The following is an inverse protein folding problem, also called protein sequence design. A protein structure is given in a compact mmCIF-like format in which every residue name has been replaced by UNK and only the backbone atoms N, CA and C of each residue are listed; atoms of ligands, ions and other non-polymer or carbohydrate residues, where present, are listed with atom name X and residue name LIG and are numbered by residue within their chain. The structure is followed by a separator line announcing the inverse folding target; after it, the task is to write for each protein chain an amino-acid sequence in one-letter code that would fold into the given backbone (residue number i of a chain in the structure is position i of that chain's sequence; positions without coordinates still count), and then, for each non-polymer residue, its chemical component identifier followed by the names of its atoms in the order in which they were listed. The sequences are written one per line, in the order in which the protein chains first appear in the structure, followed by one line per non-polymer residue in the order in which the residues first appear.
data_IF_624352946191
#
_entry.id   IF_624352946191
#
_cell.length_a   1.000
_cell.length_b   1.000
_cell.length_c   1.000
_cell.angle_alpha   90.00
_cell.angle_beta   90.00
_cell.angle_gamma   90.00
#
_symmetry.space_group_name_H-M   'P 1'
#
loop_
_entity.id
_entity.type
_entity.pdbx_description
1 polymer ?
#
# COMPACT_ATOMS: atom_id res chain seq x y z
N UNK A 1 2.36 25.45 -6.92
CA UNK A 1 1.91 24.62 -7.14
C UNK A 1 2.56 22.69 -7.22
N UNK A 2 3.61 22.17 -6.44
CA UNK A 2 3.94 20.89 -7.20
C UNK A 2 3.37 20.42 -7.03
N UNK A 3 2.79 19.51 -8.34
CA UNK A 3 1.97 18.20 -8.56
C UNK A 3 2.75 17.34 -8.59
N UNK A 4 3.15 16.13 -7.79
CA UNK A 4 3.13 15.01 -6.96
C UNK A 4 2.75 14.11 -8.32
N UNK A 5 2.94 13.84 -9.50
CA UNK A 5 2.36 13.35 -10.15
C UNK A 5 3.28 11.80 -11.03
N UNK A 6 4.40 11.62 -9.60
CA UNK A 6 5.67 10.46 -10.27
C UNK A 6 5.03 8.99 -10.52
N UNK A 7 3.99 8.94 -9.35
CA UNK A 7 3.04 7.62 -9.14
C UNK A 7 2.28 7.39 -10.49
N UNK A 8 1.90 8.61 -10.76
CA UNK A 8 0.58 7.90 -12.00
C UNK A 8 1.70 7.75 -13.13
N UNK A 9 3.14 8.13 -13.79
CA UNK A 9 3.97 7.88 -14.64
C UNK A 9 4.38 6.37 -14.55
N UNK A 10 4.71 5.99 -13.74
CA UNK A 10 4.88 4.42 -12.94
C UNK A 10 3.43 3.99 -13.13
N UNK A 11 2.55 4.25 -13.38
CA UNK A 11 1.87 2.82 -12.67
C UNK A 11 1.59 2.23 -13.91
N UNK A 12 1.27 0.36 -13.57
CA UNK A 12 1.16 -0.95 -14.34
C UNK A 12 2.74 -0.96 -15.69
N UNK A 13 3.62 -0.04 -15.18
CA UNK A 13 4.66 -0.29 -16.13
C UNK A 13 5.67 -0.73 -15.48
N UNK A 14 6.77 -2.32 -15.94
CA UNK A 14 7.79 -2.59 -16.05
C UNK A 14 8.92 -2.03 -16.24
N UNK A 15 10.07 -1.87 -15.59
CA UNK A 15 11.62 -1.24 -15.94
C UNK A 15 12.60 -2.27 -15.02
N UNK A 16 13.54 -2.10 -15.81
CA UNK A 16 14.83 -2.62 -14.93
C UNK A 16 15.69 -1.49 -16.05
N UNK A 17 17.46 -1.74 -15.36
CA UNK A 17 18.82 -1.64 -16.16
C UNK A 17 18.70 -2.67 -16.58
N UNK A 18 19.79 -2.79 -18.15
CA UNK A 18 20.65 -3.98 -18.41
C UNK A 18 21.86 -3.09 -18.81
N UNK A 19 22.61 -4.48 -18.17
CA UNK A 19 24.25 -3.69 -18.59
C UNK A 19 24.55 -3.89 -19.94
N UNK A 20 24.37 -4.48 -20.76
CA UNK A 20 24.12 -5.63 -21.89
C UNK A 20 23.62 -4.20 -23.29
N UNK A 21 22.43 -3.36 -22.39
CA UNK A 21 22.10 -2.83 -23.56
C UNK A 21 22.44 -1.55 -23.94
N UNK A 22 22.69 -0.57 -24.66
CA UNK A 22 23.40 0.44 -25.32
C UNK A 22 23.08 2.05 -24.18
N UNK A 23 22.01 1.89 -24.46
CA UNK A 23 20.97 2.93 -23.53
C UNK A 23 21.39 2.29 -22.17
N UNK A 24 21.85 1.24 -21.76
CA UNK A 24 21.36 0.31 -20.37
C UNK A 24 20.19 0.34 -19.87
N UNK A 25 18.81 0.56 -20.56
CA UNK A 25 17.44 0.17 -20.14
C UNK A 25 17.30 -1.08 -20.51
N UNK A 26 16.64 -2.17 -20.05
CA UNK A 26 15.82 -3.29 -20.28
C UNK A 26 15.09 -3.28 -21.48
N UNK A 27 15.04 -3.60 -23.28
CA UNK A 27 14.08 -3.38 -23.90
C UNK A 27 13.14 -3.96 -23.63
N UNK A 28 13.14 -5.52 -22.93
CA UNK A 28 11.72 -6.08 -22.94
C UNK A 28 11.02 -6.30 -21.29
N UNK A 29 10.35 -5.33 -21.33
CA UNK A 29 10.21 -4.86 -19.55
C UNK A 29 9.67 -6.47 -18.82
N UNK A 30 8.85 -7.30 -19.72
CA UNK A 30 8.69 -8.49 -18.96
C UNK A 30 9.93 -9.33 -18.27
N UNK A 31 11.21 -9.09 -18.69
CA UNK A 31 12.20 -9.79 -18.09
C UNK A 31 12.67 -9.16 -16.80
N UNK A 32 12.37 -7.63 -16.52
CA UNK A 32 12.45 -7.06 -15.25
C UNK A 32 11.89 -7.84 -13.98
N UNK A 33 12.81 -8.06 -12.76
CA UNK A 33 12.52 -8.46 -11.66
C UNK A 33 11.02 -7.66 -11.34
N UNK A 34 9.88 -7.84 -11.15
CA UNK A 34 8.15 -7.79 -10.48
C UNK A 34 9.02 -6.64 -9.12
N UNK A 35 7.79 -6.89 -8.35
CA UNK A 35 7.84 -5.73 -6.89
C UNK A 35 8.22 -7.23 -5.71
N UNK A 36 7.76 -8.12 -6.37
CA UNK A 36 7.89 -8.98 -5.30
C UNK A 36 9.51 -9.28 -5.10
N UNK A 37 9.72 -10.26 -4.29
CA UNK A 37 10.92 -10.72 -3.60
C UNK A 37 11.34 -12.00 -4.11
N UNK A 38 12.46 -12.16 -5.17
CA UNK A 38 12.60 -13.54 -5.79
C UNK A 38 13.95 -14.03 -5.11
N UNK A 39 14.58 -14.85 -5.04
CA UNK A 39 15.33 -15.92 -4.20
C UNK A 39 16.84 -15.03 -5.11
N UNK A 40 16.31 -14.58 -5.83
CA UNK A 40 17.77 -13.75 -6.79
C UNK A 40 17.90 -12.47 -6.56
N UNK A 41 16.97 -12.02 -6.62
CA UNK A 41 16.75 -10.20 -6.09
C UNK A 41 15.55 -9.73 -5.36
N UNK A 42 16.59 -9.50 -4.46
CA UNK A 42 15.33 -8.45 -3.19
C UNK A 42 15.18 -7.47 -2.84
N UNK A 43 15.64 -6.92 -4.06
CA UNK A 43 15.37 -5.06 -4.67
C UNK A 43 15.24 -5.20 -5.87
N UNK A 44 14.04 -5.26 -6.42
CA UNK A 44 13.99 -4.72 -8.14
C UNK A 44 14.36 -2.75 -8.10
N UNK A 45 14.12 -2.51 -9.71
CA UNK A 45 13.74 -1.25 -9.33
C UNK A 45 12.53 -0.89 -9.09
N UNK A 46 11.35 -1.57 -9.59
CA UNK A 46 10.35 -1.73 -8.98
C UNK A 46 10.13 -1.82 -7.49
N UNK A 47 10.36 -2.68 -6.78
CA UNK A 47 10.24 -2.57 -5.21
C UNK A 47 10.80 -1.49 -4.89
N UNK A 48 12.07 -1.28 -4.64
CA UNK A 48 12.61 -0.04 -4.67
C UNK A 48 11.93 1.28 -4.34
N UNK A 49 11.46 1.33 -6.33
CA UNK A 49 10.42 2.85 -6.53
C UNK A 49 9.36 2.82 -5.79
N UNK A 50 9.08 2.12 -5.39
CA UNK A 50 7.27 1.97 -4.96
C UNK A 50 7.45 2.14 -3.33
N UNK A 51 8.49 1.04 -2.94
CA UNK A 51 8.68 1.51 -1.25
C UNK A 51 8.86 3.07 -1.01
N UNK A 52 10.20 3.55 -1.94
CA UNK A 52 10.33 5.02 -1.13
C UNK A 52 8.65 6.24 -1.93
N UNK A 53 7.99 5.49 -2.68
CA UNK A 53 6.93 6.47 -2.96
C UNK A 53 5.87 6.68 -2.39
N UNK A 54 5.72 5.37 -1.57
CA UNK A 54 4.11 5.15 -0.98
C UNK A 54 4.90 5.14 0.83
N UNK A 55 6.07 5.46 1.27
CA UNK A 55 6.84 5.89 2.51
C UNK A 55 6.83 7.38 2.23
N UNK A 56 7.20 8.14 1.39
CA UNK A 56 7.02 9.24 1.15
C UNK A 56 5.64 10.02 1.44
N UNK A 57 4.65 9.33 0.28
CA UNK A 57 3.31 9.63 0.25
C UNK A 57 2.99 9.26 1.79
N UNK A 58 2.68 8.91 2.43
CA UNK A 58 2.88 8.13 3.99
C UNK A 58 2.93 9.23 4.61
N UNK A 59 4.13 9.71 4.77
CA UNK A 59 4.97 11.33 5.35
C UNK A 59 4.26 11.91 5.36
N UNK A 60 4.03 12.41 4.15
CA UNK A 60 3.60 13.49 3.38
C UNK A 60 1.50 13.63 3.95
N UNK A 61 0.90 13.22 4.67
CA UNK A 61 -0.39 12.46 4.54
C UNK A 61 -0.69 13.69 6.02
N UNK A 62 -1.64 14.44 5.88
CA UNK A 62 -2.25 15.16 6.65
C UNK A 62 -3.67 15.00 6.75
N UNK A 63 -4.15 15.12 8.23
CA UNK A 63 -5.84 15.70 8.32
C UNK A 63 -6.09 14.10 8.71
N UNK A 64 -7.05 14.02 7.75
CA UNK A 64 -8.01 12.66 7.90
C UNK A 64 -7.86 12.00 6.62
N UNK A 65 -7.36 10.38 6.80
CA UNK A 65 -6.96 9.58 6.08
C UNK A 65 -7.96 8.37 6.18
N UNK A 66 -7.76 7.48 4.71
CA UNK A 66 -9.00 6.81 4.60
C UNK A 66 -8.29 5.69 3.67
N UNK A 67 -8.60 4.11 4.25
CA UNK A 67 -7.62 2.99 4.04
C UNK A 67 -8.59 1.96 3.37
N UNK A 68 -8.67 1.50 1.69
CA UNK A 68 -9.60 0.69 1.66
C UNK A 68 -9.48 -0.54 1.66
N UNK A 69 -10.03 -1.91 1.74
CA UNK A 69 -9.61 -2.97 1.77
C UNK A 69 -10.40 -3.70 1.00
N UNK A 70 -10.15 -4.98 0.41
CA UNK A 70 -11.06 -5.92 0.07
C UNK A 70 -11.53 -6.98 1.30
N UNK A 71 -12.65 -6.86 1.31
CA UNK A 71 -13.29 -7.66 2.74
C UNK A 71 -13.57 -9.06 1.94
N UNK A 72 -13.84 -9.18 0.88
CA UNK A 72 -13.83 -10.81 0.22
C UNK A 72 -12.72 -11.06 0.54
N UNK A 73 -12.08 -11.06 0.84
CA UNK A 73 -10.73 -11.71 1.42
C UNK A 73 -10.72 -12.20 2.89
N UNK A 74 -9.47 -12.96 3.18
CA UNK A 74 -9.02 -13.43 4.79
C UNK A 74 -7.74 -13.81 4.81
N UNK A 75 -6.85 -12.78 5.72
CA UNK A 75 -7.43 -11.56 6.44
C UNK A 75 -7.10 -10.56 5.15
N UNK A 76 -8.12 -9.30 5.36
CA UNK A 76 -8.60 -8.26 4.53
C UNK A 76 -7.15 -7.40 4.98
N UNK A 77 -6.69 -7.33 5.99
CA UNK A 77 -5.72 -6.41 5.93
C UNK A 77 -4.44 -7.41 6.79
N UNK A 78 -3.75 -8.19 5.80
CA UNK A 78 -2.54 -8.53 5.77
C UNK A 78 -1.14 -8.52 6.98
N UNK A 79 -0.58 -8.04 7.94
CA UNK A 79 0.19 -7.52 8.99
C UNK A 79 1.21 -7.32 7.94
N UNK A 80 1.76 -8.19 7.21
CA UNK A 80 3.08 -7.98 6.41
C UNK A 80 2.47 -7.47 4.59
N UNK A 81 1.52 -6.73 4.45
CA UNK A 81 1.31 -6.42 3.26
C UNK A 81 1.93 -4.74 3.05
N UNK A 82 1.92 -4.78 1.62
CA UNK A 82 2.59 -3.67 1.32
C UNK A 82 2.41 -2.10 1.92
N UNK A 83 0.95 -1.74 2.74
CA UNK A 83 0.44 -0.87 3.42
C UNK A 83 0.85 -0.95 4.99
N UNK A 84 0.55 -2.21 5.34
CA UNK A 84 1.22 -2.42 6.65
C UNK A 84 2.67 -2.30 6.83
N UNK A 85 3.95 -2.85 5.82
CA UNK A 85 5.16 -2.81 6.21
C UNK A 85 5.61 -0.85 5.27
N UNK A 86 5.35 -0.66 4.72
CA UNK A 86 5.71 0.57 3.69
C UNK A 86 4.80 1.69 4.38
N UNK A 87 3.63 2.04 4.45
CA UNK A 87 2.81 3.13 4.18
C UNK A 87 2.55 3.52 6.20
N UNK A 88 1.72 1.74 6.47
CA UNK A 88 1.55 2.81 8.03
C UNK A 88 2.18 2.97 8.88
N UNK A 89 3.92 2.39 9.01
CA UNK A 89 4.54 2.51 9.94
C UNK A 89 5.26 4.29 9.72
N UNK A 90 4.62 4.92 8.47
CA UNK A 90 5.33 6.09 7.97
C UNK A 90 4.36 7.03 8.30
N UNK A 91 3.40 7.14 8.60
CA UNK A 91 2.38 7.78 8.87
C UNK A 91 2.59 9.00 10.37
N UNK A 92 2.30 10.20 9.79
CA UNK A 92 2.91 10.86 11.40
C UNK A 92 1.54 11.00 12.13
N UNK A 93 1.10 10.56 12.92
CA UNK A 93 0.17 10.76 13.75
C UNK A 93 -0.01 12.51 14.89
N UNK A 94 1.04 13.01 14.56
CA UNK A 94 1.19 14.34 14.74
C UNK A 94 -0.01 15.35 13.53
N UNK A 95 0.28 15.17 12.57
CA UNK A 95 -0.60 15.30 11.30
C UNK A 95 -1.77 15.27 11.03
N UNK A 96 -1.68 13.55 10.69
CA UNK A 96 -3.09 12.78 10.60
C UNK A 96 -3.53 12.36 12.16
N UNK A 97 -4.93 12.92 12.29
CA UNK A 97 -5.56 12.58 13.77
C UNK A 97 -6.91 11.66 13.31
N UNK A 98 -7.14 11.14 12.20
CA UNK A 98 -8.23 10.18 12.17
C UNK A 98 -8.17 9.29 10.60
N UNK A 99 -8.10 8.18 11.23
CA UNK A 99 -8.11 7.27 10.33
C UNK A 99 -9.43 6.41 10.05
N UNK A 100 -9.77 6.37 8.44
CA UNK A 100 -11.03 5.62 8.01
C UNK A 100 -10.61 4.18 7.12
N UNK A 101 -11.80 3.28 7.59
CA UNK A 101 -11.56 1.87 7.03
C UNK A 101 -12.09 1.45 6.79
N UNK A 102 -12.04 1.37 5.03
CA UNK A 102 -13.48 1.22 4.02
C UNK A 102 -13.22 0.13 3.64
N UNK A 103 -14.07 -1.27 4.43
CA UNK A 103 -13.94 -2.04 3.98
C UNK A 103 -15.32 -2.59 2.63
N UNK A 104 -14.64 -3.19 1.46
CA UNK A 104 -15.73 -3.47 0.21
C UNK A 104 -15.42 -4.89 0.00
N UNK A 105 -16.65 -5.29 0.07
CA UNK A 105 -17.05 -6.58 -0.46
C UNK A 105 -17.86 -7.00 -1.71
N UNK A 106 -17.24 -7.67 -2.56
CA UNK A 106 -17.76 -8.20 -3.94
C UNK A 106 -19.26 -8.66 -3.39
N UNK A 107 -20.23 -8.30 -4.53
CA UNK A 107 -21.37 -8.22 -4.24
C UNK A 107 -21.88 -10.05 -4.53
N UNK A 108 -21.16 -10.79 -5.12
CA UNK A 108 -21.31 -12.19 -5.23
C UNK A 108 -20.45 -13.28 -4.52
N UNK A 109 -19.36 -12.50 -3.49
CA UNK A 109 -18.45 -13.23 -3.06
C UNK A 109 -19.13 -13.55 -1.52
N UNK A 110 -18.60 -14.58 -0.28
CA UNK A 110 -18.94 -14.65 1.16
C UNK A 110 -18.77 -13.36 1.60
N UNK A 111 -19.12 -12.66 2.69
CA UNK A 111 -19.04 -12.00 3.35
C UNK A 111 -17.74 -12.95 4.35
N UNK A 112 -16.17 -12.44 4.08
CA UNK A 112 -15.27 -13.11 5.08
C UNK A 112 -14.82 -12.32 6.16
N UNK A 113 -14.55 -10.84 5.77
CA UNK A 113 -14.17 -9.96 7.31
C UNK A 113 -15.31 -9.21 6.98
N UNK A 114 -15.37 -8.30 8.13
CA UNK A 114 -15.95 -7.13 8.38
C UNK A 114 -15.03 -6.11 9.66
N UNK A 115 -15.68 -4.91 9.77
CA UNK A 115 -15.14 -4.04 10.59
C UNK A 115 -15.00 -5.12 12.23
N UNK A 116 -15.66 -5.95 12.70
CA UNK A 116 -15.57 -6.85 13.73
C UNK A 116 -14.68 -7.53 13.87
N UNK A 117 -13.73 -7.82 12.42
CA UNK A 117 -13.01 -9.19 12.04
C UNK A 117 -11.57 -8.85 13.17
N UNK A 118 -10.26 -9.90 13.29
CA UNK A 118 -9.65 -9.91 14.14
C UNK A 118 -8.31 -9.23 13.12
N UNK A 119 -8.33 -9.02 11.70
CA UNK A 119 -7.49 -8.59 10.88
C UNK A 119 -7.66 -6.79 11.03
N UNK A 120 -8.58 -6.43 11.31
CA UNK A 120 -9.43 -4.98 11.42
C UNK A 120 -9.23 -4.65 12.70
N UNK A 121 -9.47 -5.25 13.82
CA UNK A 121 -8.97 -5.08 15.08
C UNK A 121 -7.10 -5.06 15.10
N UNK A 122 -6.54 -5.18 14.83
CA UNK A 122 -5.44 -5.50 14.70
C UNK A 122 -4.37 -4.00 13.71
N UNK A 123 -5.17 -3.84 12.90
CA UNK A 123 -5.07 -2.33 11.88
C UNK A 123 -5.27 -1.44 12.77
N UNK A 124 -6.76 -1.24 13.55
CA UNK A 124 -7.02 -0.30 14.50
C UNK A 124 -6.27 -0.18 15.74
N UNK A 125 -5.66 -1.36 15.84
CA UNK A 125 -4.37 -0.99 17.63
C UNK A 125 -3.53 -0.17 16.71
N UNK A 126 -2.89 -0.52 15.81
CA UNK A 126 -1.84 0.10 15.02
C UNK A 126 -2.11 1.61 14.59
N UNK A 127 -3.48 2.12 14.30
CA UNK A 127 -3.44 3.51 14.19
C UNK A 127 -3.32 4.01 16.01
N UNK A 128 -4.15 3.48 17.05
CA UNK A 128 -4.53 4.06 18.21
C UNK A 128 -3.14 4.30 18.52
N UNK A 129 -2.00 2.71 18.49
CA UNK A 129 -0.52 3.16 18.97
C UNK A 129 0.30 4.53 18.13
N UNK A 130 -0.27 5.11 17.51
CA UNK A 130 0.21 6.04 17.05
C UNK A 130 -0.69 7.81 17.37
N UNK A 131 -1.85 7.55 18.01
CA UNK A 131 -2.70 8.47 18.84
C UNK A 131 -3.47 8.60 17.28
N UNK A 132 -3.69 7.89 16.37
CA UNK A 132 -4.41 8.31 15.16
C UNK A 132 -5.76 7.60 15.87
N UNK A 133 -7.26 8.45 15.71
CA UNK A 133 -8.70 7.71 15.67
C UNK A 133 -8.62 7.01 14.74
N UNK A 134 -9.10 5.56 15.52
CA UNK A 134 -9.19 4.49 13.90
C UNK A 134 -10.95 4.96 13.99
N UNK A 135 -11.86 4.65 12.64
CA UNK A 135 -13.07 4.40 12.31
C UNK A 135 -13.02 2.83 11.22
N UNK A 136 -13.71 2.58 11.60
CA UNK A 136 -14.37 1.44 10.27
C UNK A 136 -16.07 1.32 9.80
N UNK A 137 -16.08 1.19 8.82
CA UNK A 137 -17.46 1.63 7.93
C UNK A 137 -17.64 0.33 7.13
N UNK A 138 -18.14 -0.75 7.26
CA UNK A 138 -18.47 -2.31 5.88
C UNK A 138 -19.48 -1.37 4.82
N UNK A 139 -19.56 -1.88 3.55
CA UNK A 139 -20.05 -1.60 2.62
C UNK A 139 -20.25 0.13 2.75
N UNK A 140 -19.13 0.74 2.55
CA UNK A 140 -19.26 2.46 2.38
C UNK A 140 -20.28 2.35 0.90
N UNK A 141 -21.04 3.74 0.70
CA UNK A 141 -22.10 4.27 0.28
C UNK A 141 -21.36 4.98 -0.83
#
# INVERSE_FOLDING_TARGET
MRVKRTCYLFDNIEWCGNSTETDGIEKYPSICPGYEVGPDCQKSAQSVFWETASKFYARSAHGDVHVMLNASISPAFPKESYFGNNELPNINGSKVKKATILMVHSLDDPVLETCSSESIKNLMARFTAKEISPSCIDNPR
#
